data_IF_554335052395
#
_entry.id   IF_554335052395
#
_cell.length_a   1.000
_cell.length_b   1.000
_cell.length_c   1.000
_cell.angle_alpha   90.00
_cell.angle_beta   90.00
_cell.angle_gamma   90.00
#
_symmetry.space_group_name_H-M   'P 1'
#
loop_
_entity.id
_entity.type
_entity.pdbx_description
1 polymer ?
#
# COMPACT_ATOMS: atom_id res chain seq x y z
N UNK A 1 -21.31 -22.90 6.44
CA UNK A 1 -20.18 -23.25 6.54
C UNK A 1 -19.28 -21.86 5.84
N UNK A 2 -18.66 -20.48 6.05
CA UNK A 2 -18.28 -20.19 5.62
C UNK A 2 -16.83 -20.67 5.13
N UNK A 3 -16.03 -19.91 3.31
CA UNK A 3 -14.96 -20.64 3.15
C UNK A 3 -14.10 -19.32 3.88
N UNK A 4 -12.72 -20.33 4.23
CA UNK A 4 -11.43 -19.81 5.03
C UNK A 4 -11.05 -18.73 3.70
N UNK A 5 -10.75 -17.80 4.17
CA UNK A 5 -10.17 -16.30 3.04
C UNK A 5 -8.78 -17.00 2.61
N UNK A 6 -8.37 -17.94 3.38
CA UNK A 6 -7.12 -18.60 2.91
C UNK A 6 -7.13 -18.86 1.44
N UNK A 7 -8.37 -19.96 1.12
CA UNK A 7 -8.77 -20.26 -0.42
C UNK A 7 -8.66 -19.55 -1.62
N UNK A 8 -8.97 -17.91 -1.08
CA UNK A 8 -8.91 -16.90 -2.31
C UNK A 8 -7.90 -16.27 -2.62
N UNK A 9 -6.76 -16.85 -2.08
CA UNK A 9 -5.11 -16.13 -1.74
C UNK A 9 -4.51 -16.60 -2.84
N UNK A 10 -4.68 -17.92 -2.90
CA UNK A 10 -3.73 -18.62 -4.51
C UNK A 10 -4.33 -17.99 -5.79
N UNK A 11 -6.01 -18.08 -6.34
CA UNK A 11 -6.57 -17.62 -6.99
C UNK A 11 -5.67 -16.07 -7.39
N UNK A 12 -5.40 -14.90 -6.65
CA UNK A 12 -5.38 -13.66 -7.30
C UNK A 12 -3.90 -13.79 -7.42
N UNK A 13 -3.11 -14.10 -6.89
CA UNK A 13 -1.89 -13.63 -7.43
C UNK A 13 -0.80 -14.53 -8.70
N UNK A 14 -1.78 -15.18 -8.80
CA UNK A 14 -1.39 -16.08 -10.37
C UNK A 14 -1.59 -15.56 -11.92
N UNK A 15 -2.56 -14.08 -11.97
CA UNK A 15 -2.98 -13.54 -13.07
C UNK A 15 -2.52 -12.85 -13.79
N UNK A 16 -1.33 -12.29 -13.60
CA UNK A 16 -1.33 -11.14 -13.77
C UNK A 16 0.63 -10.84 -14.83
N UNK A 17 0.97 -12.55 -15.31
CA UNK A 17 2.24 -12.20 -15.82
C UNK A 17 2.16 -13.29 -17.17
N UNK A 18 1.59 -13.04 -18.10
CA UNK A 18 1.50 -13.08 -19.58
C UNK A 18 2.32 -12.28 -20.51
N UNK A 19 3.47 -12.59 -20.77
CA UNK A 19 4.19 -11.73 -21.75
C UNK A 19 3.52 -11.77 -23.20
N UNK A 20 3.96 -10.39 -24.18
CA UNK A 20 3.85 -10.66 -25.06
C UNK A 20 4.82 -9.62 -26.04
N UNK A 21 6.29 -9.95 -26.15
CA UNK A 21 7.06 -9.31 -26.69
C UNK A 21 6.68 -8.99 -28.92
N UNK A 22 6.35 -8.04 -28.83
CA UNK A 22 5.82 -7.45 -29.83
C UNK A 22 7.31 -7.59 -31.06
N UNK A 23 7.77 -8.32 -32.46
CA UNK A 23 8.16 -7.78 -33.18
C UNK A 23 8.25 -7.19 -34.22
N UNK A 24 9.00 -6.61 -34.94
CA UNK A 24 8.98 -5.66 -36.05
C UNK A 24 8.26 -4.03 -36.21
N UNK A 25 8.86 -3.21 -36.80
CA UNK A 25 9.53 -2.95 -37.98
C UNK A 25 9.82 -1.49 -37.74
N UNK A 26 11.29 -0.83 -37.96
CA UNK A 26 11.74 0.59 -37.86
C UNK A 26 10.57 1.51 -38.42
N UNK A 27 10.81 2.88 -38.19
CA UNK A 27 10.76 4.22 -38.88
C UNK A 27 11.36 5.22 -38.19
N UNK A 28 12.68 5.95 -38.87
CA UNK A 28 13.36 6.88 -38.44
C UNK A 28 12.51 8.36 -38.15
N UNK A 29 12.47 8.75 -36.87
CA UNK A 29 12.46 9.97 -36.59
C UNK A 29 12.89 10.35 -34.92
N UNK A 30 14.07 11.20 -35.57
CA UNK A 30 14.83 12.07 -34.62
C UNK A 30 14.14 13.28 -33.65
N UNK A 31 14.16 13.46 -32.38
CA UNK A 31 14.09 14.55 -31.54
C UNK A 31 12.69 14.17 -31.08
N UNK A 32 12.65 13.81 -29.34
CA UNK A 32 13.40 14.34 -28.64
C UNK A 32 13.69 14.00 -27.25
N UNK A 33 14.56 13.29 -26.81
CA UNK A 33 15.06 12.93 -25.37
C UNK A 33 14.95 13.97 -24.43
N UNK A 34 13.63 13.75 -23.59
CA UNK A 34 13.61 14.83 -22.18
C UNK A 34 14.90 14.39 -21.65
N UNK A 35 15.04 15.73 -21.08
CA UNK A 35 16.96 15.73 -20.24
C UNK A 35 16.72 14.59 -18.88
N UNK A 36 17.73 13.47 -18.91
CA UNK A 36 17.90 12.43 -18.36
C UNK A 36 17.92 13.57 -16.73
N UNK A 37 17.26 13.53 -16.05
CA UNK A 37 17.23 14.19 -14.68
C UNK A 37 18.59 13.68 -14.15
N UNK A 38 19.80 14.09 -13.93
CA UNK A 38 21.05 13.02 -13.14
C UNK A 38 20.40 12.45 -11.93
N UNK A 39 21.26 11.29 -12.22
CA UNK A 39 20.90 10.57 -10.79
C UNK A 39 20.88 11.09 -9.48
N UNK A 40 19.66 11.35 -8.94
CA UNK A 40 19.31 11.61 -7.78
C UNK A 40 20.04 10.66 -6.18
N UNK A 41 20.97 11.03 -5.69
CA UNK A 41 21.81 10.11 -4.79
C UNK A 41 20.72 9.12 -4.32
N UNK A 42 20.94 8.32 -4.57
CA UNK A 42 20.00 6.82 -4.05
C UNK A 42 19.66 7.45 -3.02
N UNK A 43 18.25 7.64 -2.52
CA UNK A 43 17.56 7.73 -1.44
C UNK A 43 17.22 6.79 -0.63
N UNK A 44 18.30 6.24 0.45
CA UNK A 44 18.17 4.87 1.12
C UNK A 44 16.77 5.03 2.16
N UNK A 45 16.18 6.46 2.06
CA UNK A 45 14.56 6.30 2.63
C UNK A 45 13.49 5.98 1.57
N UNK A 46 12.53 5.51 1.25
CA UNK A 46 11.43 5.55 0.74
C UNK A 46 12.02 5.19 -1.22
N UNK A 47 12.48 4.20 -1.62
CA UNK A 47 13.54 3.86 -2.29
C UNK A 47 11.98 2.96 -3.19
N UNK A 48 11.42 3.29 -4.38
CA UNK A 48 10.55 2.42 -4.87
C UNK A 48 10.02 1.22 -4.94
N UNK A 49 11.16 0.46 -4.97
CA UNK A 49 11.44 -0.76 -5.01
C UNK A 49 11.35 -1.89 -3.48
N UNK A 50 11.73 -0.50 -2.60
CA UNK A 50 11.66 -1.06 -1.10
C UNK A 50 9.87 -0.75 -0.76
N UNK A 51 9.44 0.28 -0.94
CA UNK A 51 7.97 0.62 -0.47
C UNK A 51 7.11 -0.27 -1.18
N UNK A 52 7.47 -0.98 -1.96
CA UNK A 52 6.47 -2.15 -3.44
C UNK A 52 6.78 -3.42 -2.36
N UNK A 53 7.76 -3.78 -1.81
CA UNK A 53 8.06 -5.06 -0.78
C UNK A 53 7.31 -4.87 0.42
N UNK A 54 7.57 -3.79 1.16
CA UNK A 54 6.32 -3.51 1.99
C UNK A 54 5.15 -3.42 1.97
N UNK A 55 4.99 -2.64 0.55
CA UNK A 55 3.38 -3.08 0.54
C UNK A 55 2.57 -4.41 0.18
N UNK A 56 3.62 -5.31 -0.62
CA UNK A 56 3.49 -6.24 -1.10
C UNK A 56 3.78 -7.48 0.01
N UNK A 57 4.66 -7.60 0.65
CA UNK A 57 5.05 -8.86 1.33
C UNK A 57 5.23 -8.68 3.05
N UNK A 58 4.96 -7.70 3.32
CA UNK A 58 5.09 -7.39 4.73
C UNK A 58 3.29 -7.63 4.79
N UNK A 59 3.29 -7.89 6.60
CA UNK A 59 2.01 -8.28 6.44
C UNK A 59 0.51 -7.37 6.38
N UNK A 60 -0.66 -8.12 6.46
CA UNK A 60 -1.74 -7.18 5.93
C UNK A 60 -2.51 -6.06 6.79
N UNK A 61 -1.87 -6.06 8.24
CA UNK A 61 -2.24 -5.76 9.19
C UNK A 61 -1.55 -4.25 9.56
N UNK A 62 -2.35 -2.81 9.42
CA UNK A 62 -1.69 -2.14 9.27
C UNK A 62 -2.06 -0.85 10.51
N UNK A 63 -1.50 -0.57 11.82
CA UNK A 63 -1.87 0.60 12.40
C UNK A 63 -1.04 1.83 12.32
N UNK A 64 -2.75 2.77 11.67
CA UNK A 64 -2.18 4.13 11.44
C UNK A 64 -2.56 5.04 12.81
N UNK A 65 -1.43 6.12 12.93
CA UNK A 65 -1.44 6.37 14.23
C UNK A 65 -1.61 7.83 14.09
N UNK A 66 -2.64 8.43 14.30
CA UNK A 66 -3.07 9.94 14.06
C UNK A 66 -4.70 9.98 13.32
N UNK A 67 -5.05 8.49 12.84
CA UNK A 67 -5.93 8.28 11.87
C UNK A 67 -7.34 8.63 12.40
N UNK A 68 -7.32 10.04 12.17
CA UNK A 68 -9.08 10.38 12.50
C UNK A 68 -10.17 10.47 11.52
N UNK A 69 -11.87 11.50 11.43
CA UNK A 69 -12.30 10.88 10.47
C UNK A 69 -11.92 12.45 9.65
N UNK A 70 -10.79 13.09 10.08
CA UNK A 70 -10.19 14.73 9.23
C UNK A 70 -10.09 14.22 7.73
N UNK A 71 -10.79 14.30 7.06
CA UNK A 71 -10.00 14.16 5.96
C UNK A 71 -9.09 15.19 5.25
N UNK A 72 -8.66 16.03 6.10
CA UNK A 72 -7.82 17.24 5.43
C UNK A 72 -6.36 16.49 5.90
N UNK A 73 -6.05 15.56 6.85
CA UNK A 73 -5.43 14.78 7.24
C UNK A 73 -4.66 14.05 6.49
N UNK A 74 -3.24 14.17 6.21
CA UNK A 74 -2.82 12.98 4.98
C UNK A 74 -3.19 11.19 5.91
N UNK A 75 -3.07 11.38 7.37
CA UNK A 75 -3.69 9.84 7.67
C UNK A 75 -4.54 9.21 6.67
N UNK A 76 -5.77 9.90 6.76
CA UNK A 76 -7.04 9.73 6.16
C UNK A 76 -7.00 9.02 4.76
N UNK A 77 -6.12 10.13 4.15
CA UNK A 77 -5.99 9.72 2.81
C UNK A 77 -4.67 8.36 2.12
N UNK A 78 -3.78 8.00 2.96
CA UNK A 78 -3.17 7.22 3.21
C UNK A 78 -3.41 6.14 3.58
N UNK A 79 -4.62 6.10 4.80
CA UNK A 79 -5.53 5.05 5.32
C UNK A 79 -6.07 3.99 3.57
N UNK A 80 -6.92 5.19 3.36
CA UNK A 80 -7.82 4.91 2.20
C UNK A 80 -6.86 3.86 1.28
N UNK A 81 -5.53 4.43 0.56
CA UNK A 81 -4.76 4.17 -0.10
C UNK A 81 -4.28 2.34 -0.03
N UNK A 82 -4.15 2.49 1.13
CA UNK A 82 -3.57 1.24 1.99
C UNK A 82 -4.83 0.38 1.59
N UNK A 83 -6.08 0.72 2.11
CA UNK A 83 -7.40 -0.31 2.22
C UNK A 83 -7.60 -0.38 0.65
N UNK A 84 -7.60 0.07 -0.57
CA UNK A 84 -7.35 0.16 -1.64
C UNK A 84 -6.10 -1.17 -2.64
N UNK A 85 -5.41 -1.33 -1.58
CA UNK A 85 -4.20 -2.74 -1.73
C UNK A 85 -4.05 -3.51 -0.99
N UNK A 86 -5.76 -3.79 -0.27
CA UNK A 86 -6.10 -4.53 0.55
C UNK A 86 -6.09 -5.14 2.07
N UNK A 87 -5.14 -4.03 2.11
CA UNK A 87 -4.96 -3.44 3.64
C UNK A 87 -5.47 -3.85 4.67
N UNK A 88 -5.32 -4.49 5.74
CA UNK A 88 -6.48 -3.69 7.34
C UNK A 88 -5.95 -2.92 7.76
N UNK A 89 -6.85 -2.15 8.33
CA UNK A 89 -6.29 -0.95 8.65
C UNK A 89 -7.03 -0.43 10.35
N UNK A 90 -5.54 -0.32 10.85
CA UNK A 90 -6.20 -0.24 12.67
C UNK A 90 -5.89 1.21 13.00
N UNK A 91 -7.40 2.08 13.07
CA UNK A 91 -7.45 3.30 13.73
C UNK A 91 -6.73 3.64 14.62
N UNK A 92 -5.83 4.47 15.12
CA UNK A 92 -5.38 4.92 16.76
C UNK A 92 -5.22 6.71 16.80
N UNK A 93 -6.00 6.74 17.45
CA UNK A 93 -5.92 8.24 17.72
C UNK A 93 -6.52 8.55 18.96
N UNK A 94 -6.39 9.71 20.09
CA UNK A 94 -6.94 9.52 21.47
C UNK A 94 -9.01 9.65 21.20
N UNK A 95 -9.07 10.30 20.22
CA UNK A 95 -10.56 9.70 20.41
C UNK A 95 -11.46 8.54 19.78
N UNK A 96 -10.50 7.50 19.30
CA UNK A 96 -11.08 6.47 19.39
C UNK A 96 -12.56 6.45 18.08
N UNK A 97 -12.18 7.40 17.27
CA UNK A 97 -12.97 7.52 16.45
C UNK A 97 -13.01 6.15 15.01
N UNK A 98 -14.43 5.73 14.63
CA UNK A 98 -14.39 4.63 13.51
C UNK A 98 -14.04 5.82 11.97
N UNK A 99 -13.01 5.01 11.42
CA UNK A 99 -12.38 5.34 10.27
C UNK A 99 -12.53 4.62 8.71
N UNK A 100 -12.85 5.00 8.05
CA UNK A 100 -13.45 4.19 7.27
C UNK A 100 -13.97 2.49 7.14
N UNK A 101 -14.44 2.93 8.20
CA UNK A 101 -15.53 1.54 8.91
C UNK A 101 -14.95 0.66 9.68
N UNK A 102 -13.59 1.35 10.06
CA UNK A 102 -12.59 0.20 11.15
C UNK A 102 -13.12 1.00 12.88
N UNK A 103 -12.80 -0.12 13.22
CA UNK A 103 -13.03 0.69 15.13
C UNK A 103 -11.67 1.35 15.04
N UNK A 104 -11.84 2.90 15.40
CA UNK A 104 -10.16 2.86 16.01
C UNK A 104 -10.10 2.98 17.49
N UNK A 105 -9.05 2.98 18.08
CA UNK A 105 -8.34 2.94 19.56
C UNK A 105 -7.86 3.85 19.74
N UNK A 106 -7.99 4.26 21.17
CA UNK A 106 -6.97 5.57 22.04
C UNK A 106 -5.51 5.30 22.00
N UNK A 107 -5.00 4.18 22.12
CA UNK A 107 -3.46 3.67 21.80
C UNK A 107 -3.02 2.26 21.12
N UNK A 108 -1.58 2.04 20.75
CA UNK A 108 -1.56 0.76 20.51
C UNK A 108 -1.65 -0.12 21.33
N UNK A 109 -1.72 0.00 22.62
CA UNK A 109 -1.89 -1.09 23.65
C UNK A 109 -2.90 -1.68 23.91
N UNK A 110 -3.86 -0.67 23.61
CA UNK A 110 -5.62 -1.12 23.17
C UNK A 110 -6.01 -2.25 22.66
N UNK A 111 -4.93 -2.55 21.73
CA UNK A 111 -5.14 -3.24 19.99
C UNK A 111 -5.21 -4.83 20.61
N UNK A 112 -6.12 -5.54 20.89
CA UNK A 112 -6.24 -6.84 21.31
C UNK A 112 -6.10 -7.99 20.54
N UNK A 113 -4.61 -7.39 19.39
CA UNK A 113 -3.86 -8.26 18.51
C UNK A 113 -3.20 -7.83 17.95
N UNK A 114 -2.59 -8.60 17.05
CA UNK A 114 -0.95 -8.50 16.24
C UNK A 114 -1.29 -7.11 15.56
N UNK A 115 -0.09 -6.75 15.12
CA UNK A 115 -0.14 -5.53 13.98
C UNK A 115 1.05 -5.95 13.37
N UNK A 116 1.24 -5.95 11.86
CA UNK A 116 2.45 -6.36 11.32
C UNK A 116 3.20 -4.91 11.02
N UNK A 117 2.40 -3.65 10.67
CA UNK A 117 3.32 -2.44 10.77
C UNK A 117 2.61 -0.99 11.07
N UNK A 118 3.22 0.01 11.73
CA UNK A 118 3.03 1.13 12.07
C UNK A 118 3.40 2.05 11.74
N UNK A 119 1.99 2.89 10.95
CA UNK A 119 2.27 4.10 10.35
C UNK A 119 2.13 5.52 10.95
#
# INVERSE_FOLDING_TARGET
MSPSWEQVRVAAAARRFGHEESPRSGHCCRAQQAPQKAPRRPNVYGDSATVRKILTELGDTWAVVGLSTNERRAAYGVAGVLKRYGKRIVPVHPKAETVHGEKGYASLSEIPFDVATVL
#
